data_IF_993878984954
#
_entry.id   IF_993878984954
#
_cell.length_a   1.000
_cell.length_b   1.000
_cell.length_c   1.000
_cell.angle_alpha   90.00
_cell.angle_beta   90.00
_cell.angle_gamma   90.00
#
_symmetry.space_group_name_H-M   'P 1'
#
loop_
_entity.id
_entity.type
_entity.pdbx_description
1 polymer ?
#
# COMPACT_ATOMS: atom_id res chain seq x y z
N UNK A 1 -1.17 6.80 -23.61
CA UNK A 1 -0.32 7.10 -22.74
C UNK A 1 -0.91 6.11 -21.59
N UNK A 2 -0.42 6.01 -20.18
CA UNK A 2 -0.93 5.35 -19.27
C UNK A 2 -1.33 6.71 -18.45
N UNK A 3 -2.64 7.14 -18.09
CA UNK A 3 -2.82 8.74 -17.37
C UNK A 3 -2.88 8.26 -16.14
N UNK A 4 -2.79 7.22 -15.18
CA UNK A 4 -2.44 7.14 -13.61
C UNK A 4 -0.91 6.96 -13.81
N UNK A 5 -0.15 6.54 -14.05
CA UNK A 5 1.19 7.32 -13.93
C UNK A 5 1.40 8.90 -14.00
N UNK A 6 0.63 9.72 -14.73
CA UNK A 6 0.89 10.74 -15.17
C UNK A 6 0.28 11.72 -13.64
N UNK A 7 -1.15 10.87 -13.23
CA UNK A 7 -1.91 11.10 -11.82
C UNK A 7 -0.75 10.60 -11.22
N UNK A 8 -0.21 9.61 -11.10
CA UNK A 8 0.92 9.23 -9.66
C UNK A 8 1.72 10.66 -9.43
N UNK A 9 2.61 11.02 -10.45
CA UNK A 9 2.98 11.79 -10.38
C UNK A 9 2.67 13.36 -10.29
N UNK A 10 1.62 13.67 -10.66
CA UNK A 10 1.15 15.04 -10.13
C UNK A 10 0.63 14.78 -8.57
N UNK A 11 0.20 14.03 -8.04
CA UNK A 11 -0.25 13.67 -6.54
C UNK A 11 1.32 13.17 -5.94
N UNK A 12 1.98 12.76 -6.38
CA UNK A 12 3.58 13.11 -5.69
C UNK A 12 4.25 14.64 -5.16
N UNK A 13 3.74 15.04 -6.42
CA UNK A 13 4.03 16.91 -6.11
C UNK A 13 3.54 17.66 -5.64
N UNK A 14 1.99 17.06 -5.20
CA UNK A 14 1.08 18.07 -4.34
C UNK A 14 1.74 16.95 -2.65
N UNK A 15 1.41 16.15 -2.57
CA UNK A 15 2.22 15.51 -1.27
C UNK A 15 3.42 16.37 -0.89
N UNK A 16 4.33 16.47 -1.96
CA UNK A 16 5.48 17.15 -1.31
C UNK A 16 5.66 18.38 -1.16
N UNK A 17 5.20 19.20 -2.24
CA UNK A 17 3.91 20.59 -1.56
C UNK A 17 3.73 20.57 -0.05
N UNK A 18 2.72 19.79 -0.27
CA UNK A 18 2.08 19.58 1.42
C UNK A 18 2.72 19.16 2.52
N UNK A 19 4.17 18.57 2.29
CA UNK A 19 5.20 18.37 2.64
C UNK A 19 5.74 19.95 3.38
N UNK A 20 6.23 20.52 2.48
CA UNK A 20 7.29 21.33 2.39
C UNK A 20 6.36 22.77 3.55
N UNK A 21 4.97 22.16 2.88
CA UNK A 21 4.24 23.18 3.98
C UNK A 21 3.85 22.90 5.24
N UNK A 22 3.76 21.52 5.68
CA UNK A 22 3.77 21.54 7.09
C UNK A 22 5.26 21.98 7.57
N UNK A 23 6.32 21.22 7.35
CA UNK A 23 7.47 21.68 7.69
C UNK A 23 7.69 23.77 8.07
N UNK A 24 7.28 24.34 6.98
CA UNK A 24 7.11 25.65 7.26
C UNK A 24 6.48 26.03 8.17
N UNK A 25 5.27 25.59 8.36
CA UNK A 25 4.50 25.75 9.69
C UNK A 25 5.01 25.29 11.10
N UNK A 26 5.41 24.14 11.02
CA UNK A 26 6.23 23.60 12.15
C UNK A 26 7.46 24.52 12.39
N UNK A 27 8.23 24.90 11.60
CA UNK A 27 8.94 25.84 12.23
C UNK A 27 8.35 27.27 12.11
N UNK A 28 7.41 27.64 12.24
CA UNK A 28 6.40 28.81 12.63
C UNK A 28 6.73 30.13 11.35
N UNK A 29 7.44 29.62 10.36
CA UNK A 29 7.38 30.70 8.97
C UNK A 29 6.23 31.14 8.83
N UNK A 30 5.31 29.95 8.11
CA UNK A 30 3.85 30.39 7.93
C UNK A 30 2.74 29.58 8.86
N UNK A 31 2.53 30.01 9.65
CA UNK A 31 1.54 29.35 10.75
C UNK A 31 0.61 29.72 10.25
N UNK A 32 -0.02 30.96 9.25
CA UNK A 32 -1.77 30.49 8.80
C UNK A 32 -1.95 29.54 7.90
N UNK A 33 -1.12 28.58 7.27
CA UNK A 33 -1.58 27.65 6.68
C UNK A 33 -1.15 26.34 7.22
N UNK A 34 -2.12 26.32 8.14
CA UNK A 34 -2.49 24.93 8.41
C UNK A 34 -2.97 23.78 7.58
N UNK A 35 -2.13 23.26 6.91
CA UNK A 35 -2.19 22.46 5.77
C UNK A 35 -2.98 20.56 6.33
N UNK A 36 -4.06 20.79 6.72
CA UNK A 36 -4.83 19.42 7.08
C UNK A 36 -3.58 18.08 6.89
N UNK A 37 -3.31 17.26 8.59
CA UNK A 37 -2.79 15.82 8.12
C UNK A 37 -2.94 14.79 7.24
N UNK A 38 -4.67 14.66 7.15
CA UNK A 38 -5.09 14.10 6.29
C UNK A 38 -4.97 14.12 4.93
N UNK A 39 -4.76 15.23 4.84
CA UNK A 39 -4.56 15.46 3.10
C UNK A 39 -2.90 14.95 2.69
N UNK A 40 -1.84 14.90 3.63
CA UNK A 40 -1.01 14.81 3.21
C UNK A 40 -0.88 12.78 3.09
N UNK A 41 -1.47 12.56 3.77
CA UNK A 41 -1.59 10.48 4.39
C UNK A 41 -2.29 10.32 2.90
N UNK A 42 -3.54 10.88 2.47
CA UNK A 42 -4.37 10.70 1.10
C UNK A 42 -3.42 10.92 -0.01
N UNK A 43 -2.89 11.94 -0.18
CA UNK A 43 -2.30 12.42 -1.84
C UNK A 43 -1.00 11.10 -1.82
N UNK A 44 -0.38 10.51 -0.67
CA UNK A 44 0.49 9.30 -0.90
C UNK A 44 -0.13 8.06 -1.00
N UNK A 45 -1.03 7.47 -0.24
CA UNK A 45 -1.97 6.19 -0.18
C UNK A 45 -2.87 6.25 -1.83
N UNK A 46 -3.85 7.44 -0.97
CA UNK A 46 -5.02 7.21 -2.59
C UNK A 46 -5.07 7.95 -3.37
N UNK A 47 -3.87 8.95 -3.51
CA UNK A 47 -3.39 9.61 -4.68
C UNK A 47 -2.50 8.77 -5.82
N UNK A 48 -0.79 8.83 -5.13
CA UNK A 48 0.30 8.52 -5.74
C UNK A 48 0.15 7.31 -5.94
N UNK A 49 -0.22 6.50 -5.01
CA UNK A 49 0.56 4.85 -4.47
C UNK A 49 -1.14 4.12 -5.20
N UNK A 50 -2.06 3.96 -5.20
CA UNK A 50 -3.26 3.82 -5.28
C UNK A 50 -3.75 3.94 -7.02
N UNK A 51 -3.10 5.51 -7.76
CA UNK A 51 -3.13 5.83 -8.97
C UNK A 51 -2.29 4.46 -9.61
N UNK A 52 -0.84 4.41 -9.00
CA UNK A 52 0.32 3.62 -9.71
C UNK A 52 0.00 2.22 -9.65
N UNK A 53 -0.80 1.83 -9.16
CA UNK A 53 -1.18 0.29 -8.57
C UNK A 53 -2.82 0.02 -9.46
N UNK A 54 -3.37 1.28 -9.96
CA UNK A 54 -4.49 0.72 -10.95
C UNK A 54 -4.10 0.58 -12.08
N UNK A 55 -3.01 1.62 -12.33
CA UNK A 55 -2.33 0.91 -13.71
C UNK A 55 -1.47 0.08 -13.85
N UNK A 56 -0.62 -0.52 -12.94
CA UNK A 56 0.08 -0.94 -12.65
C UNK A 56 -0.25 -2.79 -12.72
N UNK A 57 -1.56 -3.27 -11.96
CA UNK A 57 -1.85 -4.67 -11.69
C UNK A 57 -2.33 -5.00 -12.91
N UNK A 58 -3.29 -4.24 -13.72
CA UNK A 58 -3.45 -5.22 -14.90
C UNK A 58 -2.55 -6.19 -15.56
N UNK A 59 -1.22 -4.38 -15.96
CA UNK A 59 -0.24 -4.82 -16.79
C UNK A 59 0.68 -6.20 -16.13
N UNK A 60 0.79 -6.38 -15.11
CA UNK A 60 1.30 -7.21 -14.33
C UNK A 60 0.77 -8.53 -14.52
N UNK A 61 -0.93 -8.52 -14.74
CA UNK A 61 -1.38 -9.85 -14.77
C UNK A 61 -1.37 -10.07 -16.28
N UNK A 62 -1.11 -9.27 -16.78
CA UNK A 62 -1.49 -9.64 -18.77
C UNK A 62 0.43 -10.25 -18.32
N UNK A 63 1.34 -9.16 -18.32
CA UNK A 63 2.64 -10.24 -18.41
C UNK A 63 2.67 -11.50 -17.61
N UNK A 64 1.76 -11.44 -16.98
CA UNK A 64 1.91 -12.79 -16.27
C UNK A 64 1.36 -14.10 -17.07
N UNK A 65 -0.10 -14.00 -17.49
CA UNK A 65 -0.79 -14.87 -18.27
C UNK A 65 -0.40 -14.94 -20.31
N UNK A 66 0.97 -14.00 -20.16
CA UNK A 66 1.56 -13.90 -21.42
C UNK A 66 0.36 -13.06 -22.52
N UNK A 67 -0.65 -12.05 -21.83
CA UNK A 67 -1.98 -11.35 -22.64
C UNK A 67 -1.25 -10.31 -22.99
N UNK A 68 -2.20 -9.86 -24.19
CA UNK A 68 -1.77 -8.21 -24.52
C UNK A 68 -1.97 -7.25 -23.40
N UNK A 69 -0.85 -5.96 -24.07
CA UNK A 69 -1.09 -5.18 -23.25
C UNK A 69 -2.56 -4.71 -22.87
N UNK A 70 -3.26 -4.35 -21.72
CA UNK A 70 -4.80 -4.14 -21.36
C UNK A 70 -5.08 -2.45 -22.41
N UNK A 71 -5.56 -2.43 -22.48
CA UNK A 71 -6.27 -1.00 -22.91
C UNK A 71 -6.22 -0.35 -21.66
N UNK A 72 -6.32 1.15 -22.13
CA UNK A 72 -7.16 1.69 -21.10
C UNK A 72 -8.16 1.74 -20.78
N UNK A 73 -8.85 1.87 -19.50
CA UNK A 73 -10.32 1.90 -18.80
C UNK A 73 -10.33 3.31 -18.92
N UNK A 74 -10.80 4.28 -19.09
CA UNK A 74 -11.32 5.95 -19.02
C UNK A 74 -12.18 5.68 -17.72
N UNK A 75 -13.45 4.91 -17.81
CA UNK A 75 -14.31 5.22 -17.23
C UNK A 75 -13.86 4.78 -15.56
N UNK A 76 -13.15 3.59 -15.49
CA UNK A 76 -12.29 3.00 -13.99
C UNK A 76 -11.64 4.21 -13.69
N UNK A 77 -10.75 5.25 -14.73
CA UNK A 77 -9.74 6.09 -14.63
C UNK A 77 -10.56 7.23 -13.74
N UNK A 78 -11.67 7.72 -14.29
CA UNK A 78 -12.58 8.84 -14.04
C UNK A 78 -13.06 8.62 -12.69
N UNK A 79 -13.72 7.60 -12.78
CA UNK A 79 -14.47 7.09 -11.30
C UNK A 79 -13.16 7.42 -10.21
N UNK A 80 -12.35 7.05 -10.56
CA UNK A 80 -11.16 6.66 -9.30
C UNK A 80 -10.75 8.10 -8.95
N UNK A 81 -10.57 9.06 -10.40
CA UNK A 81 -9.86 10.67 -10.39
C UNK A 81 -10.87 11.51 -9.54
N UNK A 82 -12.47 11.37 -10.44
CA UNK A 82 -13.43 12.04 -10.03
C UNK A 82 -14.12 11.94 -8.31
N UNK A 83 -13.80 10.53 -7.84
CA UNK A 83 -14.17 10.35 -6.62
C UNK A 83 -12.96 11.24 -5.67
N UNK A 84 -11.61 10.70 -5.89
CA UNK A 84 -10.58 11.45 -5.13
C UNK A 84 -10.93 13.26 -5.23
N UNK A 85 -11.10 13.51 -6.13
CA UNK A 85 -11.62 15.19 -6.28
C UNK A 85 -12.77 15.59 -5.52
N UNK A 86 -13.51 15.09 -5.28
CA UNK A 86 -15.14 15.03 -4.44
C UNK A 86 -14.81 14.79 -2.78
N UNK A 87 -13.52 13.63 -2.87
CA UNK A 87 -13.23 13.70 -1.37
C UNK A 87 -12.10 15.03 -0.95
N UNK A 88 -11.21 15.45 -1.64
CA UNK A 88 -10.24 16.28 -1.54
C UNK A 88 -11.15 17.39 -1.29
N UNK A 89 -12.62 18.21 -1.59
CA UNK A 89 -12.74 19.02 -1.55
C UNK A 89 -14.32 18.91 0.11
N UNK A 90 -14.90 17.57 -0.43
CA UNK A 90 -16.11 17.41 0.78
C UNK A 90 -15.30 17.04 2.02
N UNK A 91 -14.19 16.12 2.55
CA UNK A 91 -13.77 16.08 3.72
C UNK A 91 -13.33 18.00 4.51
N UNK A 92 -12.64 18.76 3.45
CA UNK A 92 -12.59 19.70 4.53
C UNK A 92 -13.81 20.38 4.62
N UNK A 93 -15.02 20.91 3.89
CA UNK A 93 -16.06 21.31 4.35
C UNK A 93 -17.13 20.64 5.04
N UNK A 94 -16.50 19.26 5.32
CA UNK A 94 -17.90 18.34 5.69
C UNK A 94 -19.04 18.30 5.38
N UNK A 95 -19.09 18.03 3.94
CA UNK A 95 -20.11 17.93 2.77
C UNK A 95 -20.18 16.74 2.53
N UNK A 96 -21.31 15.44 3.20
CA UNK A 96 -21.99 14.77 3.62
C UNK A 96 -22.14 13.76 2.20
N UNK A 97 -22.86 14.94 1.01
CA UNK A 97 -23.03 14.36 -0.06
C UNK A 97 -22.09 14.18 -0.78
N UNK A 98 -21.57 15.16 -1.15
CA UNK A 98 -20.03 15.01 -1.82
C UNK A 98 -19.18 14.01 -0.90
N UNK A 99 -19.05 13.60 -0.10
CA UNK A 99 -17.87 12.58 0.54
C UNK A 99 -18.90 10.86 -0.29
N UNK A 100 -19.86 10.86 0.27
CA UNK A 100 -20.59 9.95 -0.15
C UNK A 100 -20.42 9.47 -2.04
N UNK A 101 -20.46 10.47 -2.88
CA UNK A 101 -20.77 10.62 -4.13
C UNK A 101 -18.77 10.12 -3.77
N UNK A 102 -18.20 11.18 -3.45
CA UNK A 102 -16.61 10.68 -3.64
C UNK A 102 -16.33 9.10 -3.18
N UNK A 103 -16.79 8.95 -2.02
CA UNK A 103 -15.91 7.52 -1.78
C UNK A 103 -16.79 6.71 -2.60
N UNK A 104 -18.22 6.41 -3.06
CA UNK A 104 -18.82 5.73 -4.08
C UNK A 104 -17.90 5.51 -5.30
N UNK A 105 -17.95 6.53 -6.04
CA UNK A 105 -16.89 6.51 -7.38
C UNK A 105 -15.33 5.69 -6.90
N UNK A 106 -14.86 6.26 -5.95
CA UNK A 106 -13.77 5.14 -6.10
C UNK A 106 -13.92 3.95 -5.23
N UNK A 107 -14.99 3.54 -5.02
CA UNK A 107 -15.02 1.75 -4.86
C UNK A 107 -15.60 1.63 -5.90
N UNK A 108 -16.80 1.68 -6.68
CA UNK A 108 -17.17 1.43 -8.06
C UNK A 108 -15.32 1.71 -9.08
N UNK A 109 -14.54 2.50 -9.14
CA UNK A 109 -13.21 2.08 -9.62
C UNK A 109 -12.12 1.11 -8.91
N UNK A 110 -12.87 0.75 -8.17
CA UNK A 110 -11.99 -0.22 -7.26
C UNK A 110 -12.40 -1.52 -7.65
N UNK A 111 -13.95 -1.89 -7.81
CA UNK A 111 -14.69 -3.40 -8.26
C UNK A 111 -14.32 -3.44 -9.41
N UNK A 112 -14.41 -2.20 -10.45
CA UNK A 112 -14.23 -2.48 -12.11
C UNK A 112 -12.54 -3.10 -12.22
N UNK A 113 -11.88 -2.48 -11.28
CA UNK A 113 -10.38 -2.62 -11.13
C UNK A 113 -10.40 -4.60 -11.22
N UNK A 114 -11.43 -4.89 -9.73
CA UNK A 114 -11.04 -6.21 -9.35
C UNK A 114 -11.47 -6.95 -10.58
N UNK A 115 -12.85 -6.36 -11.09
CA UNK A 115 -13.27 -7.28 -11.86
C UNK A 115 -12.49 -7.47 -13.28
N UNK A 116 -11.88 -6.93 -13.62
CA UNK A 116 -10.66 -6.67 -14.60
C UNK A 116 -9.90 -7.81 -14.72
N UNK A 117 -8.80 -7.79 -13.16
CA UNK A 117 -8.00 -8.88 -13.21
C UNK A 117 -8.67 -10.28 -12.85
N UNK A 118 -10.18 -10.26 -12.44
CA UNK A 118 -11.12 -11.50 -12.64
C UNK A 118 -11.02 -12.35 -14.13
N UNK A 119 -11.25 -11.63 -14.74
CA UNK A 119 -11.15 -11.79 -16.21
C UNK A 119 -10.43 -12.22 -16.93
N UNK A 120 -9.39 -11.56 -16.68
CA UNK A 120 -7.89 -11.54 -17.17
C UNK A 120 -7.13 -12.90 -16.70
N UNK A 121 -7.27 -14.38 -17.67
CA UNK A 121 -7.41 -15.70 -17.04
C UNK A 121 -6.03 -15.76 -18.80
N UNK A 122 -5.49 -17.13 -18.29
CA UNK A 122 -4.84 -17.71 -19.77
C UNK A 122 -6.03 -18.25 -20.88
N UNK A 123 -5.23 -17.85 -22.00
CA UNK A 123 -6.87 -17.88 -22.96
C UNK A 123 -6.28 -19.66 -23.74
N UNK A 124 -5.08 -20.59 -23.14
CA UNK A 124 -5.22 -22.04 -23.31
C UNK A 124 -5.08 -22.70 -22.24
N UNK A 125 -4.85 -23.83 -22.35
CA UNK A 125 -4.56 -24.88 -20.66
C UNK A 125 -3.15 -24.92 -21.07
N UNK A 126 -2.94 -23.21 -19.84
CA UNK A 126 -1.18 -23.30 -19.90
C UNK A 126 -0.92 -24.55 -19.12
N UNK A 127 0.16 -24.82 -19.41
CA UNK A 127 0.57 -26.52 -19.06
C UNK A 127 0.77 -26.49 -17.50
N UNK A 128 0.43 -27.10 -16.30
CA UNK A 128 0.64 -27.01 -15.17
C UNK A 128 1.86 -26.36 -14.49
N UNK A 129 2.54 -26.67 -15.46
CA UNK A 129 4.11 -25.64 -15.18
C UNK A 129 3.92 -24.14 -15.50
N UNK A 130 3.55 -23.97 -16.75
CA UNK A 130 3.53 -22.82 -16.84
C UNK A 130 2.62 -21.64 -15.71
N UNK A 131 1.09 -22.20 -15.51
CA UNK A 131 0.52 -21.59 -14.62
C UNK A 131 1.15 -21.55 -13.18
N UNK A 132 2.44 -22.83 -12.54
CA UNK A 132 3.27 -22.64 -11.65
C UNK A 132 4.42 -21.82 -11.62
N UNK A 133 4.93 -21.42 -13.27
CA UNK A 133 5.73 -20.35 -13.15
C UNK A 133 5.50 -18.94 -12.83
N UNK A 134 4.34 -18.81 -13.59
CA UNK A 134 3.80 -17.42 -13.31
C UNK A 134 3.29 -16.92 -11.68
N UNK A 135 4.50 -16.29 -11.12
CA UNK A 135 4.00 -16.17 -9.71
C UNK A 135 2.54 -16.11 -8.80
N UNK A 136 2.35 -15.80 -7.70
CA UNK A 136 1.09 -15.96 -7.29
C UNK A 136 0.67 -14.75 -6.80
N UNK A 137 1.29 -13.14 -7.05
CA UNK A 137 0.82 -12.06 -6.80
C UNK A 137 -0.67 -11.61 -7.20
N UNK A 138 -1.07 -12.13 -8.11
CA UNK A 138 -2.77 -12.07 -8.32
C UNK A 138 -3.57 -12.04 -6.69
N UNK A 139 -3.54 -13.45 -6.32
CA UNK A 139 -4.19 -13.62 -5.56
C UNK A 139 -3.70 -12.19 -4.24
N UNK A 140 -2.79 -12.05 -4.00
CA UNK A 140 -2.31 -10.80 -3.22
C UNK A 140 -3.10 -9.36 -3.62
N UNK A 141 -3.11 -9.38 -4.82
CA UNK A 141 -3.74 -8.12 -5.26
C UNK A 141 -5.39 -7.77 -5.31
N UNK A 142 -5.74 -9.09 -5.49
CA UNK A 142 -7.09 -9.21 -5.54
C UNK A 142 -7.91 -8.98 -3.82
N UNK A 143 -7.05 -9.73 -2.82
CA UNK A 143 -7.43 -9.82 -1.68
C UNK A 143 -7.04 -8.31 -1.00
N UNK A 144 -5.61 -7.70 -1.44
CA UNK A 144 -5.22 -6.46 -0.91
C UNK A 144 -6.70 -5.04 -1.34
N UNK A 145 -7.17 -5.69 -2.74
CA UNK A 145 -8.32 -4.53 -3.38
C UNK A 145 -9.60 -5.10 -2.27
N UNK A 146 -9.50 -6.33 -2.13
CA UNK A 146 -10.82 -6.65 -1.30
C UNK A 146 -11.05 -5.67 0.40
N UNK A 147 -9.68 -5.37 0.65
CA UNK A 147 -9.41 -4.48 1.83
C UNK A 147 -9.89 -3.41 1.34
N UNK A 148 -9.40 -2.70 0.65
CA UNK A 148 -9.16 -1.50 -0.27
C UNK A 148 -10.86 -1.06 0.16
N UNK A 149 -12.14 -2.33 -0.50
CA UNK A 149 -13.50 -1.68 -0.52
C UNK A 149 -13.57 -1.50 0.76
N UNK A 150 -12.97 -2.59 1.86
CA UNK A 150 -14.13 -2.69 3.34
C UNK A 150 -13.50 -1.25 3.87
N UNK A 151 -11.77 -0.35 3.03
CA UNK A 151 -11.08 0.60 4.07
C UNK A 151 -11.74 1.87 3.69
N UNK A 152 -12.31 2.17 2.18
CA UNK A 152 -13.44 3.20 1.74
C UNK A 152 -14.66 3.10 2.30
N UNK A 153 -15.36 1.82 2.20
CA UNK A 153 -16.54 2.26 3.47
C UNK A 153 -16.44 2.77 4.44
N UNK A 154 -15.55 2.00 5.30
CA UNK A 154 -15.32 2.83 6.75
C UNK A 154 -14.91 3.89 6.55
N UNK A 155 -14.09 4.66 5.77
CA UNK A 155 -13.40 5.71 5.60
C UNK A 155 -14.85 7.00 5.35
N UNK A 156 -15.08 6.22 4.25
CA UNK A 156 -16.51 7.37 4.03
C UNK A 156 -17.43 7.12 5.34
N UNK A 157 -17.88 6.09 6.00
CA UNK A 157 -19.00 6.01 7.32
C UNK A 157 -17.94 6.92 7.82
N UNK A 158 -17.45 7.15 8.21
CA UNK A 158 -16.57 7.67 9.61
C UNK A 158 -17.05 9.39 9.31
N UNK A 159 -17.75 9.69 8.12
CA UNK A 159 -18.01 10.69 7.74
C UNK A 159 -19.90 10.90 8.04
N UNK A 160 -19.98 9.56 8.22
CA UNK A 160 -21.94 9.65 7.35
C UNK A 160 -22.32 8.51 9.00
N UNK A 161 -21.70 8.51 9.77
CA UNK A 161 -21.75 8.51 11.10
C UNK A 161 -22.38 6.88 11.72
N UNK A 162 -21.87 5.97 9.96
CA UNK A 162 -21.92 4.55 9.92
C UNK A 162 -21.74 3.60 10.98
N UNK A 163 -20.05 4.44 11.53
CA UNK A 163 -20.04 3.36 12.84
C UNK A 163 -21.10 3.33 13.69
N UNK A 164 -22.12 3.89 14.14
CA UNK A 164 -23.18 3.73 15.00
C UNK A 164 -24.20 2.31 14.52
N UNK A 165 -24.01 2.05 13.35
CA UNK A 165 -25.35 1.21 12.60
C UNK A 165 -24.07 0.12 12.36
N UNK A 166 -22.95 -0.14 12.22
CA UNK A 166 -21.91 -1.03 11.80
C UNK A 166 -21.26 -1.76 13.11
N UNK A 167 -21.92 -1.06 14.33
CA UNK A 167 -21.16 -1.25 15.38
C UNK A 167 -19.64 -1.13 15.36
N UNK A 168 -18.73 -0.34 14.62
CA UNK A 168 -17.48 0.06 14.64
C UNK A 168 -17.09 0.68 15.86
N UNK A 169 -16.57 -0.10 16.63
CA UNK A 169 -15.54 0.60 17.98
C UNK A 169 -14.77 1.88 17.70
N UNK A 170 -13.50 1.52 17.02
CA UNK A 170 -12.73 2.22 16.72
C UNK A 170 -12.47 2.61 15.17
N UNK A 171 -13.21 3.41 14.65
CA UNK A 171 -13.35 3.26 13.01
C UNK A 171 -12.80 3.77 12.24
N UNK A 172 -11.65 5.09 12.42
CA UNK A 172 -10.40 5.24 12.73
C UNK A 172 -8.89 4.32 12.13
N UNK A 173 -9.19 3.74 13.55
CA UNK A 173 -8.14 2.14 13.63
C UNK A 173 -8.47 1.21 12.18
N UNK A 174 -9.77 0.98 12.10
CA UNK A 174 -10.08 -0.17 11.70
C UNK A 174 -10.01 0.61 10.14
N UNK A 175 -10.24 2.19 9.92
CA UNK A 175 -10.35 2.53 8.27
C UNK A 175 -8.37 2.60 8.00
N UNK A 176 -7.64 2.75 9.31
CA UNK A 176 -5.90 2.35 8.80
C UNK A 176 -5.96 0.94 8.53
N UNK A 177 -6.46 0.21 9.69
CA UNK A 177 -5.99 -1.51 9.30
C UNK A 177 -5.91 -2.20 8.41
N UNK A 178 -7.32 -1.36 7.39
CA UNK A 178 -8.11 -2.22 6.14
C UNK A 178 -6.85 -1.87 5.21
N UNK A 179 -6.48 -0.69 5.38
CA UNK A 179 -5.49 0.32 3.93
C UNK A 179 -4.44 -0.17 4.29
N UNK A 180 -3.65 -0.11 5.53
CA UNK A 180 -2.13 -0.53 5.43
C UNK A 180 -1.90 -1.98 5.75
N UNK A 181 -2.67 -2.85 6.82
CA UNK A 181 -1.90 -4.20 7.15
C UNK A 181 -3.11 -4.76 5.84
N UNK A 182 -4.23 -4.49 5.53
CA UNK A 182 -5.03 -5.52 4.05
C UNK A 182 -4.58 -5.19 3.14
N UNK A 183 -4.93 -3.79 2.71
CA UNK A 183 -4.29 -3.00 0.83
C UNK A 183 -3.09 -3.24 0.77
N UNK A 184 -2.77 -2.28 1.21
CA UNK A 184 -1.23 -2.34 0.81
C UNK A 184 -0.12 -3.06 1.18
N UNK A 185 -0.59 -3.63 2.17
CA UNK A 185 0.93 -5.27 2.71
C UNK A 185 0.68 -6.25 1.69
N UNK A 186 -0.76 -6.33 1.72
CA UNK A 186 -0.95 -7.63 0.68
C UNK A 186 -0.62 -7.46 -0.78
N UNK A 187 -0.50 -5.68 -1.43
CA UNK A 187 -0.32 -5.75 -2.64
C UNK A 187 1.15 -5.42 -2.73
N UNK A 188 1.83 -5.02 -1.90
CA UNK A 188 2.99 -5.04 -1.63
C UNK A 188 3.79 -6.26 -2.06
N UNK A 189 3.47 -7.32 -0.72
CA UNK A 189 3.78 -8.69 -1.08
C UNK A 189 3.72 -9.44 -2.42
N UNK A 190 2.59 -8.94 -3.09
CA UNK A 190 2.07 -9.48 -4.08
C UNK A 190 3.26 -8.67 -5.54
N UNK A 191 3.58 -7.37 -5.43
CA UNK A 191 4.78 -6.92 -5.96
C UNK A 191 5.67 -7.34 -5.96
N UNK A 192 6.20 -7.49 -5.24
CA UNK A 192 7.86 -8.35 -4.41
C UNK A 192 8.13 -9.78 -5.19
N UNK A 193 6.77 -10.47 -4.95
CA UNK A 193 6.73 -11.74 -5.80
C UNK A 193 6.69 -11.97 -7.53
N UNK A 194 6.05 -10.93 -7.79
CA UNK A 194 5.95 -10.88 -9.19
C UNK A 194 7.62 -9.61 -9.58
N UNK A 195 8.47 -8.95 -9.12
CA UNK A 195 9.05 -8.30 -9.47
C UNK A 195 10.53 -9.29 -9.26
N UNK A 196 10.10 -9.99 -8.27
CA UNK A 196 11.91 -10.35 -7.70
C UNK A 196 12.17 -11.35 -8.75
N UNK A 197 12.07 -11.96 -9.57
CA UNK A 197 12.15 -12.49 -10.76
C UNK A 197 13.04 -12.30 -12.03
N UNK A 198 12.67 -10.59 -11.80
CA UNK A 198 13.18 -10.24 -12.82
C UNK A 198 14.34 -9.03 -12.18
N UNK A 199 14.55 -9.17 -10.86
CA UNK A 199 15.65 -8.39 -10.12
C UNK A 199 16.63 -9.31 -10.09
N UNK A 200 16.58 -10.27 -9.80
CA UNK A 200 17.62 -11.36 -9.19
C UNK A 200 17.61 -12.60 -9.84
N UNK A 201 16.57 -12.99 -10.84
CA UNK A 201 17.02 -14.08 -11.67
C UNK A 201 16.25 -15.22 -11.14
N UNK A 202 15.76 -15.18 -10.04
CA UNK A 202 15.04 -16.46 -9.43
C UNK A 202 13.45 -15.80 -8.86
N UNK A 203 13.02 -17.52 -8.56
CA UNK A 203 11.65 -16.81 -8.22
C UNK A 203 11.75 -16.76 -6.32
N UNK A 204 10.80 -16.01 -6.03
CA UNK A 204 10.84 -15.80 -4.74
C UNK A 204 9.74 -16.90 -4.06
N UNK A 205 10.55 -17.87 -2.96
CA UNK A 205 10.45 -19.02 -2.42
C UNK A 205 9.37 -19.54 -3.10
N UNK A 206 9.28 -21.04 -2.47
CA UNK A 206 8.43 -22.02 -3.32
C UNK A 206 6.62 -21.68 -3.41
N UNK A 207 6.03 -21.95 -4.23
CA UNK A 207 4.67 -22.06 -4.22
C UNK A 207 4.17 -21.99 -3.08
N UNK A 208 3.99 -23.33 -1.97
CA UNK A 208 3.44 -23.11 -0.86
C UNK A 208 4.13 -22.40 0.11
N UNK A 209 5.47 -22.17 0.09
CA UNK A 209 5.87 -20.64 1.28
C UNK A 209 5.05 -19.63 0.94
N UNK A 210 4.74 -19.35 -0.65
CA UNK A 210 4.20 -17.93 -1.03
C UNK A 210 2.53 -18.02 -0.68
N UNK A 211 1.83 -19.52 -1.06
CA UNK A 211 0.69 -19.45 -0.33
C UNK A 211 0.68 -19.56 1.24
N UNK A 212 1.55 -19.62 2.07
CA UNK A 212 1.45 -19.55 3.31
C UNK A 212 1.49 -18.15 3.99
N UNK A 213 2.21 -17.67 3.18
CA UNK A 213 2.46 -15.82 3.31
C UNK A 213 1.50 -15.62 3.22
N UNK A 214 0.99 -15.52 2.25
CA UNK A 214 -0.65 -15.40 1.78
C UNK A 214 -1.94 -15.31 2.36
N UNK A 215 -1.93 -16.52 3.10
CA UNK A 215 -3.18 -16.93 4.10
C UNK A 215 -2.42 -16.21 5.36
N UNK A 216 -1.34 -16.24 5.82
CA UNK A 216 -0.98 -15.38 7.29
C UNK A 216 -1.26 -14.40 7.03
N UNK A 217 -0.52 -13.46 5.51
CA UNK A 217 -0.77 -12.14 6.06
C UNK A 217 -2.40 -11.72 5.75
N UNK A 218 -3.62 -12.29 4.81
CA UNK A 218 -4.83 -12.15 4.46
C UNK A 218 -5.12 -12.50 5.93
N UNK A 219 -5.29 -13.23 6.56
CA UNK A 219 -6.47 -13.64 7.57
C UNK A 219 -5.72 -12.91 9.42
N UNK A 220 -4.40 -12.52 8.86
CA UNK A 220 -3.53 -11.69 10.06
C UNK A 220 -4.59 -10.07 10.00
N UNK A 221 -4.49 -9.83 8.54
CA UNK A 221 -4.66 -8.69 8.56
C UNK A 221 -6.61 -8.54 9.03
N UNK A 222 -7.44 -9.80 8.79
CA UNK A 222 -8.71 -10.13 9.36
C UNK A 222 -8.95 -9.74 10.78
N UNK A 223 -7.78 -10.41 11.31
CA UNK A 223 -7.60 -9.91 12.96
C UNK A 223 -7.61 -8.96 13.39
N UNK A 224 -6.02 -8.19 12.88
CA UNK A 224 -6.24 -6.95 12.73
C UNK A 224 -7.10 -5.38 12.91
N UNK A 225 -8.10 -6.22 11.63
CA UNK A 225 -9.84 -5.13 11.32
C UNK A 225 -10.65 -5.25 12.31
N UNK A 226 -10.67 -6.68 12.60
CA UNK A 226 -11.51 -7.41 13.49
C UNK A 226 -11.56 -6.78 15.11
N UNK A 227 -9.86 -6.89 15.39
CA UNK A 227 -9.79 -6.10 16.53
C UNK A 227 -10.72 -4.95 17.31
N UNK A 228 -9.55 -3.52 16.82
CA UNK A 228 -10.36 -2.32 16.75
C UNK A 228 -12.34 -2.09 16.59
N UNK A 229 -12.52 -3.07 15.40
CA UNK A 229 -13.95 -2.88 14.83
C UNK A 229 -14.73 -3.56 16.63
N UNK A 230 -14.57 -4.59 17.25
CA UNK A 230 -14.75 -5.23 17.83
C UNK A 230 -14.54 -4.83 19.84
N UNK A 231 -13.25 -4.16 19.58
CA UNK A 231 -12.29 -3.86 21.07
C UNK A 231 -11.99 -5.06 21.68
N UNK A 232 -11.58 -6.09 20.81
CA UNK A 232 -11.29 -7.31 20.79
C UNK A 232 -9.81 -7.82 20.80
N UNK A 233 -8.86 -7.88 21.86
CA UNK A 233 -7.52 -8.30 22.33
C UNK A 233 -7.08 -10.06 21.29
N UNK A 234 -8.47 -10.58 21.68
CA UNK A 234 -8.64 -12.23 21.09
C UNK A 234 -8.66 -11.98 19.40
N UNK A 235 -8.77 -10.55 18.79
CA UNK A 235 -8.91 -10.63 16.95
C UNK A 235 -7.66 -9.97 16.69
N UNK A 236 -7.26 -8.61 17.74
CA UNK A 236 -6.00 -8.22 17.27
C UNK A 236 -4.54 -8.68 17.46
N UNK A 237 -4.53 -9.77 18.46
CA UNK A 237 -3.18 -10.13 19.26
C UNK A 237 -2.91 -12.14 18.17
N UNK A 238 -3.98 -12.54 17.93
CA UNK A 238 -3.65 -12.90 17.01
C UNK A 238 -3.30 -12.98 15.26
N UNK A 239 -4.05 -11.99 15.31
CA UNK A 239 -4.14 -11.51 13.81
C UNK A 239 -2.73 -10.59 13.44
N UNK A 240 -2.10 -9.72 14.66
CA UNK A 240 -0.97 -9.35 14.62
C UNK A 240 0.34 -10.66 14.45
N UNK A 241 0.19 -11.57 15.09
CA UNK A 241 1.33 -12.66 15.19
C UNK A 241 1.18 -13.09 13.76
N UNK A 242 0.00 -13.62 13.29
CA UNK A 242 -0.26 -14.32 11.40
C UNK A 242 0.49 -13.44 10.88
N UNK A 243 0.06 -11.92 10.85
CA UNK A 243 0.25 -11.49 9.77
C UNK A 243 1.98 -10.88 9.73
N UNK A 244 2.23 -10.51 10.85
CA UNK A 244 4.13 -10.34 11.47
C UNK A 244 4.65 -11.73 11.01
N UNK A 245 4.35 -12.73 11.41
CA UNK A 245 4.67 -14.55 10.75
C UNK A 245 5.42 -14.42 9.75
N UNK A 246 4.12 -14.00 8.78
CA UNK A 246 3.86 -13.85 6.95
C UNK A 246 4.62 -12.88 7.05
N UNK A 247 4.54 -11.54 7.71
CA UNK A 247 5.84 -10.59 6.90
C UNK A 247 7.55 -11.12 6.91
N UNK A 248 7.85 -11.15 8.46
CA UNK A 248 8.72 -12.03 8.22
C UNK A 248 9.36 -13.11 7.63
N UNK A 249 8.53 -14.17 7.57
CA UNK A 249 8.71 -14.84 6.32
C UNK A 249 8.98 -14.53 4.94
N UNK A 250 8.23 -13.53 3.98
CA UNK A 250 8.19 -12.75 3.02
C UNK A 250 9.72 -12.25 3.12
N UNK A 251 10.08 -11.19 3.99
CA UNK A 251 11.36 -10.94 4.25
C UNK A 251 12.37 -11.07 4.14
N UNK A 252 12.54 -12.96 5.05
CA UNK A 252 13.26 -13.57 5.13
C UNK A 252 13.84 -14.64 3.29
N UNK A 253 12.43 -14.41 2.25
CA UNK A 253 12.74 -15.39 1.58
C UNK A 253 13.31 -14.39 0.37
N UNK A 254 12.82 -12.84 0.42
CA UNK A 254 13.83 -11.70 -0.06
C UNK A 254 15.20 -11.54 0.34
N UNK A 255 15.41 -11.66 1.46
CA UNK A 255 16.71 -11.44 1.96
C UNK A 255 17.83 -12.23 2.00
N UNK A 256 17.28 -13.65 2.46
CA UNK A 256 18.19 -15.04 2.33
C UNK A 256 19.01 -15.48 1.06
N UNK A 257 18.23 -14.94 -0.19
CA UNK A 257 18.98 -15.66 -1.75
C UNK A 257 19.73 -14.25 -1.85
N UNK A 258 19.92 -13.31 -1.40
CA UNK A 258 20.35 -12.02 -1.76
C UNK A 258 21.66 -11.78 -1.00
N UNK A 259 21.69 -12.58 0.23
CA UNK A 259 23.07 -12.53 1.09
C UNK A 259 24.67 -13.26 0.18
N UNK A 260 24.63 -13.54 -0.69
CA UNK A 260 25.66 -14.25 -1.21
C UNK A 260 25.73 -13.20 -2.76
N UNK A 261 25.19 -11.91 -2.87
CA UNK A 261 24.82 -11.00 -4.23
C UNK A 261 25.33 -9.77 -3.52
N UNK A 262 26.91 -9.19 -3.60
CA UNK A 262 26.78 -8.32 -3.08
C UNK A 262 26.83 -6.91 -3.95
N UNK A 263 26.61 -7.23 -4.90
CA UNK A 263 26.37 -6.44 -6.15
C UNK A 263 24.67 -6.16 -5.48
N UNK A 264 23.66 -6.96 -5.75
CA UNK A 264 22.77 -6.14 -5.20
C UNK A 264 22.56 -5.14 -3.77
N UNK A 265 23.75 -5.48 -2.99
CA UNK A 265 23.34 -4.90 -1.85
C UNK A 265 24.15 -3.40 -1.64
N UNK A 266 24.73 -3.13 -2.89
CA UNK A 266 25.49 -1.63 -3.47
C UNK A 266 24.29 -0.85 -3.84
N UNK A 267 23.29 -1.27 -4.31
CA UNK A 267 22.35 -0.65 -4.72
C UNK A 267 21.44 0.00 -3.98
N UNK A 268 20.57 1.09 -3.89
CA UNK A 268 19.97 2.05 -3.22
C UNK A 268 18.62 1.25 -2.91
N UNK A 269 17.77 1.07 -3.98
CA UNK A 269 16.82 0.23 -4.46
C UNK A 269 16.87 -1.05 -2.95
N UNK A 270 17.40 -1.81 -3.23
CA UNK A 270 17.00 -2.77 -2.22
C UNK A 270 16.68 -2.58 -0.96
N UNK A 271 17.83 -1.50 -0.52
CA UNK A 271 17.77 -0.28 0.82
C UNK A 271 16.56 0.22 0.94
N UNK A 272 15.93 0.82 0.42
CA UNK A 272 14.65 1.36 0.23
C UNK A 272 13.66 0.32 0.45
N UNK A 273 13.41 -1.10 -0.19
CA UNK A 273 12.46 -1.63 0.19
C UNK A 273 12.74 -2.55 1.49
N UNK A 274 14.01 -2.57 1.89
CA UNK A 274 14.28 -3.40 3.39
C UNK A 274 14.01 -2.23 4.51
N UNK A 275 14.16 -1.08 4.43
CA UNK A 275 14.00 -0.39 5.48
C UNK A 275 12.75 0.31 5.33
N UNK A 276 11.62 0.41 4.51
CA UNK A 276 10.23 0.34 4.19
C UNK A 276 9.97 -0.96 5.45
N UNK A 277 10.26 -1.55 5.01
CA UNK A 277 10.05 -2.98 6.25
C UNK A 277 10.28 -2.98 7.28
N UNK A 278 11.53 -2.37 7.56
CA UNK A 278 11.65 -2.35 9.30
C UNK A 278 10.74 -0.86 9.82
N UNK A 279 10.34 0.15 8.74
CA UNK A 279 9.39 1.02 9.01
C UNK A 279 8.19 0.80 9.63
N UNK A 280 7.79 -0.49 9.35
CA UNK A 280 6.30 -0.93 9.16
C UNK A 280 6.46 -2.03 10.37
N UNK A 281 7.65 -2.64 10.90
CA UNK A 281 7.56 -3.17 12.21
C UNK A 281 7.95 -2.40 13.27
N UNK A 282 8.40 -0.88 13.16
CA UNK A 282 8.79 -0.62 14.58
C UNK A 282 7.86 -0.36 14.97
N UNK A 283 6.91 0.69 14.91
CA UNK A 283 5.31 0.62 15.34
C UNK A 283 4.64 -0.52 15.96
N UNK A 284 4.59 -1.51 15.41
CA UNK A 284 4.19 -3.16 15.79
C UNK A 284 4.96 -3.78 17.15
N UNK A 285 6.12 -3.43 16.65
CA UNK A 285 7.37 -3.94 18.11
C UNK A 285 7.25 -3.03 19.32
N UNK A 286 6.35 -1.63 18.74
CA UNK A 286 5.42 -1.63 20.12
C UNK A 286 4.34 -1.55 20.42
N UNK A 287 3.20 -2.31 20.14
CA UNK A 287 2.14 -2.37 20.53
C UNK A 287 2.19 -3.31 21.54
N UNK A 288 3.01 -4.09 21.67
CA UNK A 288 2.66 -4.98 23.38
C UNK A 288 2.89 -3.37 24.65
N UNK A 289 3.80 -2.80 24.20
CA UNK A 289 4.37 -1.94 24.95
C UNK A 289 2.77 -0.92 25.53
N UNK A 290 2.17 -0.56 24.20
CA UNK A 290 0.96 0.14 24.80
C UNK A 290 -0.40 -0.34 25.13
N UNK A 291 -0.11 -2.25 24.98
CA UNK A 291 -1.33 -2.78 25.28
C UNK A 291 -1.13 -2.89 26.44
N UNK A 292 0.18 -3.56 27.03
CA UNK A 292 0.33 -3.59 28.41
C UNK A 292 -0.10 -2.37 29.49
N UNK A 293 -0.29 -0.96 28.75
CA UNK A 293 -0.04 -0.06 29.56
C UNK A 293 1.13 0.30 30.67
N UNK A 294 2.52 0.11 29.70
CA UNK A 294 3.73 0.05 30.34
C UNK A 294 3.91 1.47 30.95
N UNK A 295 4.18 1.98 32.24
CA UNK A 295 3.92 3.18 32.93
C UNK A 295 5.37 4.00 32.14
N UNK A 296 4.74 4.90 32.05
CA UNK A 296 6.33 6.36 31.49
C UNK A 296 6.02 6.07 29.89
N UNK A 297 5.52 5.04 28.93
CA UNK A 297 5.27 4.70 27.77
C UNK A 297 4.50 5.58 27.26
N UNK A 298 4.77 6.92 25.89
CA UNK A 298 3.87 7.32 25.88
C UNK A 298 3.22 6.88 24.65
N UNK A 299 2.40 5.63 24.89
CA UNK A 299 1.38 5.31 23.77
C UNK A 299 0.69 6.64 22.72
N UNK A 300 -0.13 6.64 23.57
CA UNK A 300 -1.22 7.86 22.60
C UNK A 300 -0.07 9.37 21.56
N UNK A 301 0.94 8.98 22.00
CA UNK A 301 1.72 10.15 21.03
C UNK A 301 2.58 9.27 19.87
N UNK A 302 2.98 7.64 20.16
CA UNK A 302 3.20 7.06 19.14
C UNK A 302 1.98 6.81 18.35
N UNK A 303 0.50 6.25 18.88
CA UNK A 303 -0.82 6.23 17.86
C UNK A 303 -0.93 7.82 17.12
N UNK A 304 -0.69 8.68 17.37
CA UNK A 304 -1.12 9.46 16.75
C UNK A 304 -0.31 10.21 15.84
N UNK A 305 1.37 9.69 15.72
CA UNK A 305 2.01 9.68 14.87
C UNK A 305 2.51 8.88 13.81
N UNK A 306 2.35 7.64 14.32
CA UNK A 306 2.02 6.43 13.52
C UNK A 306 1.92 6.39 12.52
N UNK A 307 1.05 7.02 11.87
CA UNK A 307 0.50 7.54 10.37
C UNK A 307 1.83 7.67 9.41
N UNK A 308 2.10 8.54 10.11
CA UNK A 308 3.42 9.32 9.28
C UNK A 308 4.46 8.36 9.17
N UNK A 309 4.77 7.99 10.67
CA UNK A 309 6.12 6.91 9.90
C UNK A 309 5.59 5.93 9.12
N UNK A 310 4.50 5.53 9.08
CA UNK A 310 3.95 4.17 7.91
C UNK A 310 3.72 4.65 6.60
N UNK A 311 3.57 6.02 6.84
CA UNK A 311 3.36 6.65 5.25
C UNK A 311 4.70 7.13 4.21
N UNK A 312 5.95 8.03 5.18
CA UNK A 312 7.00 8.42 4.57
C UNK A 312 7.64 6.96 4.79
N UNK A 313 8.11 6.48 6.19
CA UNK A 313 8.95 5.60 6.04
C UNK A 313 8.50 3.87 5.55
N UNK A 314 7.21 3.48 5.59
CA UNK A 314 7.32 2.54 4.55
C UNK A 314 6.34 3.13 3.46
N UNK A 315 5.10 3.83 3.20
CA UNK A 315 4.44 3.48 1.47
C UNK A 315 5.52 4.17 1.02
N UNK A 316 5.86 5.31 0.67
CA UNK A 316 6.56 6.47 0.28
C UNK A 316 8.43 5.98 0.00
N UNK A 317 8.61 5.14 0.97
CA UNK A 317 9.53 4.50 0.64
C UNK A 317 10.14 3.06 -0.25
N UNK A 318 9.08 2.31 -0.37
CA UNK A 318 8.78 1.66 -0.84
C UNK A 318 8.52 1.78 -2.36
N UNK A 319 8.14 3.43 -2.37
CA UNK A 319 7.74 3.64 -3.97
C UNK A 319 8.64 4.00 -4.78
N UNK A 320 9.61 4.65 -3.63
CA UNK A 320 10.77 5.35 -3.66
C UNK A 320 11.52 4.38 -4.67
N UNK A 321 11.64 2.93 -4.45
CA UNK A 321 12.20 1.56 -5.25
C UNK A 321 11.37 1.04 -6.34
N UNK A 322 10.31 0.99 -6.78
CA UNK A 322 8.95 0.69 -7.12
C UNK A 322 9.06 1.37 -8.40
N UNK A 323 7.86 2.44 -7.77
CA UNK A 323 7.83 3.44 -8.95
C UNK A 323 8.96 4.03 -10.43
N UNK A 324 10.45 4.12 -9.97
CA UNK A 324 11.03 3.98 -11.09
C UNK A 324 11.21 3.15 -11.58
N UNK A 325 11.42 1.83 -11.15
CA UNK A 325 11.14 0.57 -11.47
C UNK A 325 10.12 0.23 -12.67
N UNK A 326 9.21 0.40 -12.39
CA UNK A 326 8.11 0.43 -13.28
C UNK A 326 8.04 1.40 -14.37
N UNK A 327 8.55 2.70 -14.13
CA UNK A 327 7.99 3.61 -15.44
C UNK A 327 9.17 3.29 -16.12
N UNK A 328 10.65 3.04 -15.43
CA UNK A 328 11.77 2.22 -16.81
C UNK A 328 11.26 1.35 -17.45
N UNK A 329 10.22 0.08 -16.92
CA UNK A 329 10.25 -0.96 -17.83
C UNK A 329 8.71 -0.75 -18.87
N UNK A 330 8.15 0.40 -18.61
CA UNK A 330 7.21 0.79 -19.27
C UNK A 330 7.87 1.86 -20.66
N UNK A 331 8.63 3.13 -20.01
CA UNK A 331 8.40 3.92 -21.16
C UNK A 331 10.10 3.28 -21.51
N UNK A 332 11.19 2.25 -20.89
CA UNK A 332 12.47 2.23 -21.27
C UNK A 332 12.88 0.52 -21.38
N UNK A 333 11.87 0.03 -22.20
CA UNK A 333 11.99 -1.29 -22.47
C UNK A 333 13.18 -1.91 -22.47
N UNK A 334 13.91 -1.22 -23.01
CA UNK A 334 15.26 -1.60 -23.59
C UNK A 334 16.42 -1.54 -22.60
N UNK A 335 16.27 -0.92 -20.92
CA UNK A 335 17.17 -1.03 -20.17
C UNK A 335 16.80 -2.07 -19.15
N UNK A 336 17.67 -2.73 -18.76
CA UNK A 336 18.18 -3.50 -17.71
C UNK A 336 17.10 -3.16 -16.55
N UNK A 337 16.33 -4.44 -16.13
CA UNK A 337 15.42 -4.01 -14.80
C UNK A 337 16.06 -3.62 -13.61
N UNK A 338 16.05 -2.39 -12.95
CA UNK A 338 17.06 -1.83 -11.70
C UNK A 338 15.99 -1.45 -10.67
N UNK A 339 15.77 -1.70 -9.33
CA UNK A 339 14.95 -1.18 -8.52
C UNK A 339 15.33 0.01 -8.58
N UNK A 340 14.52 1.39 -8.03
CA UNK A 340 14.78 2.95 -8.31
C UNK A 340 15.42 3.58 -7.07
N UNK A 341 15.41 4.37 -6.67
CA UNK A 341 16.10 5.36 -5.77
C UNK A 341 17.18 5.74 -5.73
N UNK A 342 18.05 6.61 -4.69
CA UNK A 342 19.23 6.91 -4.84
C UNK A 342 19.77 7.16 -3.13
N UNK A 343 20.76 7.24 -2.99
CA UNK A 343 20.82 7.83 -1.45
C UNK A 343 20.87 8.30 -0.38
N UNK A 344 20.58 9.95 -1.34
CA UNK A 344 19.96 10.86 -0.80
C UNK A 344 18.99 10.81 -0.39
N UNK A 345 18.22 10.18 -1.61
CA UNK A 345 16.61 9.93 -1.21
C UNK A 345 15.93 8.98 -0.28
N UNK A 346 17.03 7.75 0.05
CA UNK A 346 16.76 6.93 1.21
C UNK A 346 17.26 7.60 2.57
N UNK A 347 18.61 8.59 2.25
CA UNK A 347 18.50 9.39 3.47
C UNK A 347 17.62 10.31 4.09
N UNK A 348 17.19 10.85 3.20
CA UNK A 348 15.98 12.13 3.25
C UNK A 348 14.56 11.80 3.59
N UNK A 349 14.15 10.28 3.53
CA UNK A 349 12.81 9.65 3.52
C UNK A 349 13.11 9.01 5.23
N UNK A 350 14.07 8.82 5.14
CA UNK A 350 14.35 7.75 6.97
C UNK A 350 14.34 9.28 7.80
N UNK A 351 15.29 10.18 7.44
CA UNK A 351 15.29 11.20 8.13
C UNK A 351 13.70 11.98 8.47
N UNK A 352 12.90 12.57 7.02
CA UNK A 352 12.01 12.78 7.61
C UNK A 352 10.96 11.71 8.11
N UNK A 353 11.19 10.97 8.34
CA UNK A 353 10.00 10.11 9.31
C UNK A 353 10.51 9.90 10.79
N UNK A 354 11.92 10.45 11.27
CA UNK A 354 12.07 11.00 12.85
C UNK A 354 11.23 12.42 12.79
#
# INVERSE_FOLDING_TARGET
MNLYFLMTALFLIMALVSAIDASLTSFQILPWFNGLRWLRVHLITLGAMSEALFGLLPLLVALRYKLPRPAFRPWTWLSFNAGLLLLLVGIPIINQAVIFAGGTLIFAATLLLIWQLREMRAQAPATAAAVKAAGDGRLFYLAGLGYLLLGILVGTGLWLGWSEWLQIKTPIEVHIHANNWGFLSLVFAGLLIDIYPAVTGRSLGTPTSRRAIFWGMTVGALGLILGPWLQSNYFAVPGLILHLAATFWLLGSVIRPLLGQPAVWRTPGIWHLLTAYIWILVPVMMAPLIILGVPGFPGAGIEQNAPQALIYGWVLQFGYALLPYFFSRIFLPGQPARLGGHWLSLAAVNLGGL
#
